data_IF_233898803118
#
_entry.id   IF_233898803118
#
_cell.length_a   1.000
_cell.length_b   1.000
_cell.length_c   1.000
_cell.angle_alpha   90.00
_cell.angle_beta   90.00
_cell.angle_gamma   90.00
#
_symmetry.space_group_name_H-M   'P 1'
#
loop_
_entity.id
_entity.type
_entity.pdbx_description
1 polymer ?
#
# COMPACT_ATOMS: atom_id res chain seq x y z
N UNK A 1 64.01 11.07 9.42
CA UNK A 1 62.63 10.54 8.88
C UNK A 1 61.86 11.60 8.04
N UNK A 2 60.98 11.22 7.84
CA UNK A 2 59.63 11.40 7.53
C UNK A 2 58.56 11.34 7.82
N UNK A 3 57.94 13.18 8.20
CA UNK A 3 57.09 13.07 9.61
C UNK A 3 55.47 13.28 8.46
N UNK A 4 54.65 11.54 8.50
CA UNK A 4 53.65 11.53 8.13
C UNK A 4 52.72 12.42 8.51
N UNK A 5 52.80 13.45 7.31
CA UNK A 5 51.58 14.35 8.01
C UNK A 5 50.07 13.46 7.55
N UNK A 6 49.30 13.23 8.78
CA UNK A 6 47.99 12.61 8.65
C UNK A 6 47.14 13.78 9.09
N UNK A 7 46.70 14.03 7.50
CA UNK A 7 45.24 15.03 7.04
C UNK A 7 44.34 14.72 7.23
N UNK A 8 43.10 14.10 8.68
CA UNK A 8 42.09 13.60 8.49
C UNK A 8 41.14 14.25 7.13
N UNK A 9 41.54 15.30 6.93
CA UNK A 9 40.54 16.01 5.58
C UNK A 9 41.00 15.04 4.08
N UNK A 10 42.38 14.88 4.31
CA UNK A 10 42.98 13.92 3.18
C UNK A 10 42.18 12.40 3.10
N UNK A 11 41.63 11.81 4.17
CA UNK A 11 41.15 10.77 4.62
C UNK A 11 39.59 10.39 4.53
N UNK A 12 39.08 11.77 4.73
CA UNK A 12 37.78 11.94 4.41
C UNK A 12 38.08 11.97 2.64
N UNK A 13 38.26 12.44 1.98
CA UNK A 13 38.13 13.12 0.35
C UNK A 13 38.72 11.45 -0.23
N UNK A 14 39.27 10.64 0.61
CA UNK A 14 39.29 9.43 0.34
C UNK A 14 38.04 8.49 -0.10
N UNK A 15 37.08 8.96 0.84
CA UNK A 15 35.89 8.07 0.62
C UNK A 15 35.52 8.48 -0.75
N UNK A 16 34.99 7.19 -1.37
CA UNK A 16 33.95 7.59 -2.51
C UNK A 16 32.35 7.56 -2.05
N UNK A 17 32.07 8.77 -2.01
CA UNK A 17 30.64 8.93 -1.68
C UNK A 17 29.62 8.66 -3.14
N UNK A 18 30.50 8.45 -4.08
CA UNK A 18 29.81 8.37 -5.53
C UNK A 18 29.46 7.29 -5.30
N UNK A 19 29.76 5.97 -5.51
CA UNK A 19 29.52 4.47 -4.77
C UNK A 19 28.79 4.12 -3.85
N UNK A 20 29.07 5.00 -2.57
CA UNK A 20 28.33 4.89 -1.08
C UNK A 20 26.88 5.01 -1.29
N UNK A 21 26.60 6.43 -2.29
CA UNK A 21 25.50 6.53 -2.42
C UNK A 21 24.43 6.44 -3.48
N UNK A 22 25.66 6.50 -4.94
CA UNK A 22 25.18 5.83 -5.98
C UNK A 22 24.79 3.95 -6.18
N UNK A 23 25.80 3.41 -5.22
CA UNK A 23 25.06 2.07 -5.39
C UNK A 23 23.77 1.47 -4.87
N UNK A 24 23.43 2.08 -3.54
CA UNK A 24 21.68 2.14 -3.90
C UNK A 24 20.67 2.41 -4.27
N UNK A 25 21.06 3.71 -4.84
CA UNK A 25 20.19 4.80 -5.65
C UNK A 25 20.17 3.71 -7.07
N UNK A 26 21.06 3.50 -7.26
CA UNK A 26 21.13 2.26 -9.03
C UNK A 26 20.06 1.25 -8.37
N UNK A 27 20.37 0.68 -7.51
CA UNK A 27 19.63 -0.78 -6.63
C UNK A 27 18.38 -0.44 -6.84
N UNK A 28 17.81 0.96 -6.24
CA UNK A 28 16.47 0.99 -6.14
C UNK A 28 15.98 1.06 -7.57
N UNK A 29 16.71 1.44 -8.79
CA UNK A 29 16.15 1.76 -10.39
C UNK A 29 16.10 0.46 -10.55
N UNK A 30 16.92 -0.54 -10.00
CA UNK A 30 16.84 -1.46 -11.16
C UNK A 30 15.91 -2.11 -10.33
N UNK A 31 15.75 -2.28 -9.25
CA UNK A 31 14.62 -3.26 -8.61
C UNK A 31 13.11 -2.66 -8.88
N UNK A 32 13.07 -1.35 -9.15
CA UNK A 32 11.42 -1.02 -9.41
C UNK A 32 11.61 -0.77 -10.66
N UNK A 33 12.39 -1.19 -12.17
CA UNK A 33 12.70 -1.92 -13.12
C UNK A 33 12.27 -3.37 -13.19
N UNK A 34 12.29 -4.18 -12.06
CA UNK A 34 12.19 -6.01 -12.03
C UNK A 34 10.77 -5.74 -11.47
N UNK A 35 10.51 -5.06 -10.55
CA UNK A 35 8.72 -4.72 -10.59
C UNK A 35 8.16 -4.79 -11.26
N UNK A 36 8.31 -3.53 -12.08
CA UNK A 36 7.73 -3.35 -13.58
C UNK A 36 7.15 -4.80 -14.15
N UNK A 37 8.72 -4.95 -14.66
CA UNK A 37 8.64 -6.12 -15.53
C UNK A 37 7.97 -6.96 -15.25
N UNK A 38 8.01 -8.26 -13.57
CA UNK A 38 7.02 -9.20 -13.49
C UNK A 38 5.29 -8.37 -13.19
N UNK A 39 5.17 -7.18 -13.26
CA UNK A 39 3.45 -6.97 -13.28
C UNK A 39 3.01 -7.28 -14.61
N UNK A 40 4.00 -6.64 -15.55
CA UNK A 40 3.77 -6.92 -17.33
C UNK A 40 3.66 -8.31 -17.38
N UNK A 41 4.54 -9.32 -16.96
CA UNK A 41 4.56 -10.76 -17.10
C UNK A 41 3.53 -11.11 -16.32
N UNK A 42 2.55 -10.85 -14.57
CA UNK A 42 2.10 -11.44 -14.45
C UNK A 42 0.74 -11.27 -15.62
N UNK A 43 0.15 -9.63 -15.98
CA UNK A 43 -0.91 -9.61 -16.72
C UNK A 43 -0.76 -10.07 -18.10
N UNK A 44 0.40 -10.64 -18.71
CA UNK A 44 0.55 -11.31 -19.63
C UNK A 44 -0.11 -12.81 -19.70
N UNK A 45 0.37 -13.80 -18.68
CA UNK A 45 0.35 -14.60 -18.18
C UNK A 45 -0.85 -15.25 -17.78
N UNK A 46 -1.56 -13.94 -17.05
CA UNK A 46 -2.97 -14.29 -16.64
C UNK A 46 -4.41 -13.67 -17.49
N UNK A 47 -4.00 -13.12 -18.20
CA UNK A 47 -4.90 -12.23 -18.51
C UNK A 47 -5.19 -11.99 -20.29
N UNK A 48 -4.26 -12.32 -20.79
CA UNK A 48 -4.27 -12.98 -22.32
C UNK A 48 -4.27 -14.88 -22.24
N UNK A 49 -4.62 -14.76 -23.56
CA UNK A 49 -4.16 -16.12 -24.05
C UNK A 49 -2.77 -15.84 -25.20
N UNK A 50 -2.10 -17.23 -25.29
CA UNK A 50 -0.80 -17.11 -25.54
C UNK A 50 -0.77 -16.88 -26.74
N UNK A 51 0.63 -16.02 -27.82
CA UNK A 51 -0.04 -15.33 -29.08
C UNK A 51 0.84 -17.08 -29.80
N UNK A 52 -0.31 -16.91 -31.11
CA UNK A 52 -0.32 -18.25 -32.13
C UNK A 52 0.77 -17.47 -33.12
N UNK A 53 1.44 -18.29 -33.85
CA UNK A 53 2.19 -18.42 -35.18
C UNK A 53 1.84 -19.08 -35.59
N UNK A 54 1.73 -18.64 -36.83
CA UNK A 54 1.20 -19.57 -38.25
C UNK A 54 2.57 -20.06 -38.85
N UNK A 55 2.76 -21.24 -38.76
CA UNK A 55 3.95 -21.96 -39.25
C UNK A 55 4.49 -21.94 -40.94
N UNK A 56 2.91 -21.42 -41.42
CA UNK A 56 3.22 -21.51 -43.04
C UNK A 56 3.56 -19.93 -43.71
N UNK A 57 3.05 -18.58 -42.94
CA UNK A 57 3.40 -17.42 -43.15
C UNK A 57 4.48 -16.78 -42.00
N UNK A 58 4.70 -17.58 -40.66
CA UNK A 58 5.49 -16.57 -39.47
C UNK A 58 4.80 -15.69 -39.20
N UNK A 59 3.16 -15.18 -39.37
CA UNK A 59 2.37 -14.00 -38.79
C UNK A 59 2.09 -14.77 -37.23
N UNK A 60 2.83 -13.52 -36.36
CA UNK A 60 2.45 -14.26 -34.66
C UNK A 60 1.24 -13.15 -34.33
N UNK A 61 0.33 -14.01 -34.28
CA UNK A 61 -1.46 -13.31 -33.89
C UNK A 61 -1.07 -13.36 -32.64
N UNK A 62 -1.70 -11.82 -31.87
CA UNK A 62 -1.26 -11.55 -30.39
C UNK A 62 -2.45 -12.41 -29.55
N UNK A 63 -2.17 -12.45 -28.25
CA UNK A 63 -2.77 -13.31 -27.87
C UNK A 63 -4.17 -12.22 -27.56
N UNK A 64 -5.05 -12.49 -26.98
CA UNK A 64 -6.35 -12.16 -26.75
C UNK A 64 -6.64 -11.84 -25.37
N UNK A 65 -7.65 -10.98 -25.11
CA UNK A 65 -8.04 -11.02 -23.17
C UNK A 65 -8.85 -11.99 -22.76
N UNK A 66 -8.39 -12.79 -21.91
CA UNK A 66 -9.46 -13.64 -21.23
C UNK A 66 -10.61 -13.40 -20.56
N UNK A 67 -11.56 -13.46 -20.61
CA UNK A 67 -13.06 -13.48 -20.09
C UNK A 67 -13.91 -13.94 -19.30
N UNK A 68 -14.19 -13.55 -18.30
CA UNK A 68 -15.26 -14.46 -17.56
C UNK A 68 -16.90 -13.82 -17.48
N UNK A 69 -17.63 -15.08 -18.01
CA UNK A 69 -18.98 -15.17 -18.09
C UNK A 69 -19.96 -15.12 -16.89
N UNK A 70 -20.57 -14.04 -16.44
CA UNK A 70 -21.67 -14.23 -15.33
C UNK A 70 -22.91 -14.33 -15.93
N UNK A 71 -23.58 -14.90 -15.36
CA UNK A 71 -25.45 -14.94 -15.80
C UNK A 71 -25.89 -14.68 -14.83
N UNK A 72 -27.10 -13.95 -14.63
CA UNK A 72 -27.50 -13.33 -13.53
C UNK A 72 -28.91 -13.48 -13.92
N UNK A 73 -30.46 -13.65 -13.13
CA UNK A 73 -31.63 -12.98 -13.60
C UNK A 73 -31.93 -11.29 -13.20
N UNK A 74 -32.62 -10.74 -13.97
CA UNK A 74 -33.23 -9.64 -13.97
C UNK A 74 -34.21 -9.23 -14.59
N UNK A 75 -35.08 -8.41 -13.51
CA UNK A 75 -36.04 -8.06 -13.69
C UNK A 75 -36.07 -7.14 -14.83
N UNK A 76 -37.02 -7.50 -16.05
CA UNK A 76 -37.21 -6.60 -17.36
C UNK A 76 -38.41 -6.12 -17.02
N UNK A 77 -39.92 -6.39 -16.79
CA UNK A 77 -40.77 -5.71 -16.75
C UNK A 77 -41.13 -6.16 -14.53
N UNK A 78 -41.69 -4.88 -14.28
CA UNK A 78 -42.58 -5.11 -12.99
C UNK A 78 -43.84 -5.20 -12.71
N UNK A 79 -44.25 -6.37 -11.71
CA UNK A 79 -45.16 -6.47 -11.39
C UNK A 79 -46.66 -5.20 -11.82
N UNK A 80 -47.94 -6.30 -12.26
CA UNK A 80 -48.68 -4.98 -12.83
C UNK A 80 -50.06 -5.54 -11.59
N UNK A 81 -50.63 -5.05 -11.00
CA UNK A 81 -51.87 -5.52 -9.86
C UNK A 81 -52.47 -5.50 -11.11
N UNK A 82 -53.95 -6.75 -10.92
CA UNK A 82 -54.93 -6.67 -11.38
C UNK A 82 -55.98 -5.28 -10.73
N UNK A 83 -56.63 -4.74 -11.93
CA UNK A 83 -57.46 -4.09 -11.19
C UNK A 83 -58.56 -4.00 -11.99
N UNK A 84 -59.94 -4.52 -11.02
CA UNK A 84 -61.17 -4.45 -11.72
C UNK A 84 -61.78 -3.39 -11.89
N UNK A 85 -63.10 -3.54 -12.73
CA UNK A 85 -64.15 -2.69 -12.27
C UNK A 85 -64.11 -1.02 -12.80
N UNK A 86 -63.12 -1.48 -14.26
CA UNK A 86 -62.68 0.24 -14.97
C UNK A 86 -64.16 0.48 -15.91
N UNK A 87 -64.58 1.33 -15.98
CA UNK A 87 -65.82 2.00 -16.92
C UNK A 87 -65.05 2.15 -18.08
N UNK A 88 -65.23 1.32 -19.13
CA UNK A 88 -64.96 1.25 -20.51
C UNK A 88 -66.07 2.27 -21.04
N UNK A 89 -67.09 2.29 -21.01
CA UNK A 89 -68.27 2.67 -21.73
C UNK A 89 -69.55 3.36 -20.11
N UNK A 90 -69.38 4.48 -21.13
CA UNK A 90 -71.15 5.28 -20.30
C UNK A 90 -72.28 5.34 -21.21
N UNK A 91 -73.46 4.70 -20.82
CA UNK A 91 -74.17 5.15 -22.02
C UNK A 91 -75.57 5.66 -20.66
N UNK A 92 -76.16 6.69 -21.59
CA UNK A 92 -77.14 7.42 -20.72
C UNK A 92 -78.52 6.30 -20.74
N UNK A 93 -79.34 6.70 -19.68
CA UNK A 93 -80.27 6.28 -19.51
C UNK A 93 -81.55 6.80 -19.35
N UNK A 94 -81.34 7.99 -18.30
CA UNK A 94 -82.21 9.17 -18.12
C UNK A 94 -81.06 10.47 -18.18
N UNK A 95 -81.41 11.32 -19.40
CA UNK A 95 -80.81 12.31 -20.02
C UNK A 95 -80.58 13.84 -19.05
N UNK A 96 -81.41 13.55 -18.12
CA UNK A 96 -81.59 14.98 -16.92
C UNK A 96 -82.13 16.04 -18.00
N UNK A 97 -81.94 16.97 -17.22
CA UNK A 97 -81.99 18.48 -17.47
C UNK A 97 -80.83 19.60 -17.01
N UNK A 98 -80.57 20.48 -17.74
CA UNK A 98 -79.77 21.74 -17.47
C UNK A 98 -78.53 21.05 -17.98
N UNK A 99 -77.95 20.27 -18.33
CA UNK A 99 -76.63 19.70 -18.54
C UNK A 99 -75.80 20.93 -20.25
N UNK A 100 -74.66 21.09 -19.62
CA UNK A 100 -73.77 21.70 -20.75
C UNK A 100 -72.81 20.71 -21.73
N UNK A 101 -72.82 20.98 -22.76
CA UNK A 101 -71.41 20.56 -23.17
C UNK A 101 -69.92 20.83 -22.72
N UNK A 102 -69.25 20.07 -22.62
CA UNK A 102 -67.78 20.13 -21.61
C UNK A 102 -68.37 19.81 -20.16
N UNK A 103 -69.36 19.72 -19.68
CA UNK A 103 -69.70 19.38 -18.28
C UNK A 103 -69.14 18.73 -17.39
N UNK A 104 -68.43 18.55 -16.48
CA UNK A 104 -67.31 17.36 -15.59
C UNK A 104 -68.65 16.81 -14.63
N UNK A 105 -68.33 15.68 -15.11
CA UNK A 105 -69.74 14.70 -14.46
C UNK A 105 -68.17 13.54 -13.40
N UNK A 106 -68.69 13.03 -12.39
CA UNK A 106 -68.16 11.65 -11.57
C UNK A 106 -69.12 11.02 -11.42
N UNK A 107 -68.52 9.51 -11.60
CA UNK A 107 -69.24 8.44 -11.73
C UNK A 107 -69.78 8.14 -9.97
N UNK A 108 -70.64 7.88 -9.69
CA UNK A 108 -70.77 7.91 -8.28
C UNK A 108 -71.38 6.03 -8.10
N UNK A 109 -71.16 5.28 -6.66
CA UNK A 109 -70.70 3.84 -7.17
C UNK A 109 -70.22 3.15 -6.49
N UNK A 110 -70.30 2.31 -5.94
CA UNK A 110 -69.24 0.89 -5.64
C UNK A 110 -67.47 1.15 -6.01
N UNK A 111 -67.45 1.89 -7.13
CA UNK A 111 -66.26 2.17 -7.40
C UNK A 111 -65.36 3.84 -6.88
N UNK A 112 -64.60 3.66 -7.42
CA UNK A 112 -63.80 4.93 -6.74
C UNK A 112 -62.87 5.67 -8.22
N UNK A 113 -62.70 7.13 -8.43
CA UNK A 113 -61.83 7.95 -9.12
C UNK A 113 -62.51 8.59 -10.51
N UNK A 114 -63.67 7.20 -11.05
CA UNK A 114 -64.32 7.60 -12.53
C UNK A 114 -64.80 8.81 -12.62
N UNK A 115 -64.38 9.43 -13.60
CA UNK A 115 -64.90 10.98 -14.16
C UNK A 115 -65.05 10.77 -15.81
N UNK A 116 -66.08 11.40 -16.20
CA UNK A 116 -66.54 11.99 -17.49
C UNK A 116 -67.08 13.20 -18.31
N UNK A 117 -67.32 13.37 -19.22
CA UNK A 117 -67.78 14.83 -19.85
C UNK A 117 -69.06 14.32 -20.70
N UNK A 118 -69.90 15.22 -20.46
CA UNK A 118 -71.03 15.45 -21.57
C UNK A 118 -70.56 16.11 -22.56
N UNK A 119 -70.63 15.36 -23.92
CA UNK A 119 -70.13 15.09 -25.01
C UNK A 119 -71.17 16.00 -25.87
N UNK A 120 -72.34 15.83 -25.97
CA UNK A 120 -73.46 16.17 -26.65
C UNK A 120 -74.95 16.23 -25.81
N UNK A 121 -75.91 17.02 -26.18
CA UNK A 121 -77.02 17.64 -24.93
C UNK A 121 -77.98 17.75 -25.96
N UNK A 122 -79.13 17.86 -25.73
CA UNK A 122 -80.44 18.19 -26.44
C UNK A 122 -81.01 19.41 -26.80
N UNK A 123 -81.99 19.73 -26.70
CA UNK A 123 -83.08 21.14 -26.97
C UNK A 123 -82.79 21.49 -25.50
N UNK A 124 -83.23 20.88 -24.53
CA UNK A 124 -83.53 20.98 -23.36
C UNK A 124 -82.60 20.40 -22.37
N UNK A 125 -81.20 20.45 -22.82
CA UNK A 125 -79.85 19.95 -21.78
C UNK A 125 -80.25 18.70 -21.34
N UNK A 126 -80.67 18.08 -21.76
CA UNK A 126 -80.58 16.82 -21.80
C UNK A 126 -79.53 16.04 -22.39
N UNK A 127 -78.42 15.43 -21.13
CA UNK A 127 -77.22 14.68 -21.84
C UNK A 127 -77.45 13.37 -23.03
N UNK A 128 -77.23 13.66 -23.79
CA UNK A 128 -77.25 12.26 -25.01
C UNK A 128 -75.82 11.62 -25.13
N UNK A 129 -74.84 12.36 -25.00
CA UNK A 129 -73.40 11.67 -25.32
C UNK A 129 -72.76 11.99 -24.09
N UNK A 130 -72.00 10.92 -23.57
CA UNK A 130 -71.16 11.32 -22.30
C UNK A 130 -69.50 10.61 -22.92
N UNK A 131 -68.84 11.28 -22.61
CA UNK A 131 -67.18 10.48 -22.75
C UNK A 131 -66.40 10.43 -21.09
N UNK A 132 -66.00 8.89 -21.26
CA UNK A 132 -65.02 8.13 -20.49
C UNK A 132 -63.65 9.48 -20.28
N UNK A 133 -63.56 9.93 -19.22
CA UNK A 133 -62.13 11.11 -18.84
C UNK A 133 -61.12 10.14 -18.12
N UNK A 134 -62.03 9.38 -17.18
CA UNK A 134 -60.50 8.20 -16.23
C UNK A 134 -62.38 7.18 -16.02
N UNK A 135 -61.20 6.09 -16.33
CA UNK A 135 -62.49 4.57 -16.04
C UNK A 135 -62.48 4.70 -14.20
N UNK A 136 -61.93 5.06 -13.77
CA UNK A 136 -61.46 4.78 -12.67
C UNK A 136 -61.45 2.65 -11.91
N UNK A 137 -61.82 2.60 -10.88
CA UNK A 137 -61.82 1.40 -10.82
C UNK A 137 -62.90 0.91 -9.30
N UNK A 138 -63.37 -0.10 -9.54
CA UNK A 138 -64.01 -0.76 -8.72
C UNK A 138 -65.50 -0.90 -8.44
N UNK A 139 -65.82 -0.31 -10.04
CA UNK A 139 -67.28 -0.29 -10.39
C UNK A 139 -67.54 -1.68 -10.77
N UNK A 140 -69.77 -1.99 -10.65
CA UNK A 140 -69.97 -2.90 -11.14
C UNK A 140 -70.66 -2.62 -12.53
N UNK A 141 -71.04 -3.39 -13.02
CA UNK A 141 -72.29 -3.05 -14.03
C UNK A 141 -73.29 -3.15 -13.75
N UNK A 142 -74.11 -2.01 -14.00
CA UNK A 142 -75.15 -1.24 -13.70
C UNK A 142 -75.68 0.31 -14.18
N UNK A 143 -76.64 0.40 -13.80
CA UNK A 143 -77.13 1.59 -13.37
C UNK A 143 -76.65 2.34 -11.91
N UNK A 144 -76.02 3.72 -12.73
CA UNK A 144 -75.63 4.51 -11.25
C UNK A 144 -75.89 6.23 -11.76
N UNK A 145 -76.34 6.91 -10.74
CA UNK A 145 -75.96 7.82 -10.32
C UNK A 145 -74.94 8.77 -10.89
N UNK A 146 -74.80 10.08 -11.75
CA UNK A 146 -73.81 10.66 -11.75
C UNK A 146 -74.00 12.03 -11.08
N UNK A 147 -72.92 12.82 -10.46
CA UNK A 147 -72.66 14.31 -9.60
C UNK A 147 -71.77 15.07 -10.64
N UNK A 148 -71.58 16.36 -10.58
CA UNK A 148 -71.32 17.52 -11.30
C UNK A 148 -71.99 17.95 -12.12
N UNK A 149 -71.47 18.21 -13.14
CA UNK A 149 -72.31 19.43 -13.93
C UNK A 149 -72.92 20.35 -14.00
N UNK A 150 -73.24 21.17 -14.45
CA UNK A 150 -74.72 22.31 -14.45
C UNK A 150 -76.43 21.82 -13.94
N UNK A 151 -76.24 20.67 -14.99
CA UNK A 151 -77.43 19.96 -14.67
C UNK A 151 -78.23 19.00 -13.66
N UNK A 152 -79.45 18.30 -13.53
CA UNK A 152 -79.39 17.44 -12.44
C UNK A 152 -80.36 16.33 -12.97
N UNK A 153 -80.31 14.92 -12.65
CA UNK A 153 -81.31 13.67 -12.85
C UNK A 153 -80.60 12.72 -13.85
N UNK A 154 -79.20 13.07 -14.39
CA UNK A 154 -78.58 12.02 -15.00
C UNK A 154 -78.42 11.00 -14.48
N UNK A 155 -78.70 9.88 -15.20
CA UNK A 155 -78.34 8.68 -14.91
C UNK A 155 -77.83 7.88 -15.66
N UNK A 156 -76.91 6.84 -15.61
CA UNK A 156 -75.93 6.05 -16.94
C UNK A 156 -76.14 5.02 -16.45
N UNK A 157 -75.79 3.95 -17.48
CA UNK A 157 -75.98 2.53 -17.80
C UNK A 157 -74.01 2.44 -17.64
N UNK A 158 -73.30 1.75 -17.47
CA UNK A 158 -71.73 1.90 -17.32
C UNK A 158 -71.41 0.25 -17.36
N UNK A 159 -70.48 0.07 -18.44
CA UNK A 159 -70.02 -1.00 -18.69
C UNK A 159 -68.59 -1.20 -18.39
N UNK A 160 -68.46 -2.21 -17.20
CA UNK A 160 -66.66 -2.49 -17.00
C UNK A 160 -65.82 -3.77 -17.49
N UNK A 161 -65.05 -3.26 -17.96
CA UNK A 161 -63.70 -4.09 -18.55
C UNK A 161 -62.57 -4.33 -16.56
N UNK A 162 -62.44 -5.64 -16.27
CA UNK A 162 -61.17 -6.16 -15.82
C UNK A 162 -59.75 -6.31 -16.79
N UNK A 163 -58.67 -5.99 -15.81
CA UNK A 163 -57.42 -6.37 -16.15
C UNK A 163 -56.64 -7.04 -15.40
N UNK A 164 -56.40 -8.45 -15.68
CA UNK A 164 -55.95 -9.89 -14.80
C UNK A 164 -54.75 -9.00 -14.26
N UNK A 165 -53.68 -9.33 -13.05
CA UNK A 165 -52.40 -9.31 -12.94
C UNK A 165 -51.57 -9.74 -13.75
N UNK A 166 -50.52 -9.15 -13.83
CA UNK A 166 -49.22 -9.32 -15.31
C UNK A 166 -47.76 -9.69 -13.96
N UNK A 167 -47.72 -10.90 -13.77
CA UNK A 167 -45.95 -11.39 -13.21
C UNK A 167 -45.13 -10.64 -13.35
N UNK A 168 -44.82 -10.42 -12.44
CA UNK A 168 -43.07 -9.93 -12.72
C UNK A 168 -42.34 -10.58 -14.08
N UNK A 169 -41.71 -9.74 -14.88
CA UNK A 169 -40.83 -11.24 -16.18
C UNK A 169 -39.11 -10.76 -15.67
N UNK A 170 -38.60 -11.87 -15.57
CA UNK A 170 -37.08 -12.07 -15.44
C UNK A 170 -36.69 -13.01 -16.27
N UNK A 171 -35.88 -12.03 -16.75
CA UNK A 171 -35.15 -12.81 -18.10
C UNK A 171 -33.29 -13.26 -17.35
N UNK A 172 -32.59 -14.27 -18.10
CA UNK A 172 -31.08 -14.23 -17.82
C UNK A 172 -30.51 -13.33 -18.92
N UNK A 173 -29.49 -12.75 -17.89
CA UNK A 173 -28.85 -11.60 -18.33
C UNK A 173 -27.19 -12.32 -18.07
N UNK A 174 -26.37 -11.97 -19.31
CA UNK A 174 -24.91 -12.58 -19.53
C UNK A 174 -23.95 -11.24 -19.51
N UNK A 175 -23.10 -11.49 -18.22
CA UNK A 175 -22.13 -10.42 -18.74
C UNK A 175 -20.53 -10.84 -18.50
N UNK A 176 -19.59 -9.84 -19.14
CA UNK A 176 -18.60 -10.53 -19.62
C UNK A 176 -17.76 -9.42 -19.46
N UNK A 177 -16.62 -10.09 -18.46
CA UNK A 177 -15.73 -8.96 -17.43
C UNK A 177 -14.27 -9.39 -18.02
N UNK A 178 -13.70 -8.68 -18.21
CA UNK A 178 -11.89 -9.38 -18.19
C UNK A 178 -11.94 -9.93 -17.15
N UNK A 179 -10.83 -11.00 -17.12
CA UNK A 179 -10.25 -11.26 -15.59
C UNK A 179 -9.17 -10.44 -14.81
N UNK A 180 -8.89 -9.76 -15.58
CA UNK A 180 -7.58 -8.84 -15.44
C UNK A 180 -8.15 -7.48 -14.03
N UNK A 181 -9.38 -7.78 -14.57
CA UNK A 181 -10.29 -5.87 -13.72
C UNK A 181 -10.83 -7.04 -12.24
N UNK A 182 -10.92 -8.60 -12.07
CA UNK A 182 -11.47 -9.28 -10.87
C UNK A 182 -10.26 -9.45 -9.77
N UNK A 183 -8.62 -9.72 -10.66
CA UNK A 183 -7.65 -9.95 -9.92
C UNK A 183 -6.94 -9.13 -9.53
N UNK A 184 -6.14 -8.86 -8.36
CA UNK A 184 -5.20 -8.01 -7.67
C UNK A 184 -4.33 -8.37 -8.33
N UNK A 185 -3.50 -7.17 -9.25
CA UNK A 185 -2.34 -7.24 -10.12
C UNK A 185 -1.17 -6.71 -9.02
N UNK A 186 -0.53 -7.67 -8.56
CA UNK A 186 0.16 -7.24 -8.08
C UNK A 186 1.84 -5.75 -8.33
N UNK A 187 1.97 -4.84 -7.95
CA UNK A 187 2.14 -4.04 -8.31
C UNK A 187 3.32 -3.35 -7.33
N UNK A 188 4.27 -3.86 -6.63
CA UNK A 188 5.08 -3.02 -5.76
C UNK A 188 6.04 -1.84 -6.24
N UNK A 189 5.81 -0.96 -5.90
CA UNK A 189 6.71 0.40 -5.98
C UNK A 189 7.66 0.83 -4.84
N UNK A 190 8.63 1.12 -5.06
CA UNK A 190 9.23 1.78 -3.64
C UNK A 190 8.95 3.41 -3.68
N UNK A 191 8.11 3.42 -2.82
CA UNK A 191 7.38 5.04 -2.44
C UNK A 191 8.52 6.27 -1.70
N UNK A 192 9.39 5.59 -1.03
CA UNK A 192 10.41 6.28 -0.37
C UNK A 192 11.72 5.73 -0.09
N UNK A 193 12.88 5.81 0.02
CA UNK A 193 14.11 5.59 0.23
C UNK A 193 14.88 6.59 1.17
N UNK A 194 15.26 5.86 2.25
CA UNK A 194 16.09 7.28 3.11
C UNK A 194 17.40 6.17 2.84
N UNK A 195 18.16 7.28 3.40
CA UNK A 195 19.57 6.45 3.01
C UNK A 195 20.72 6.95 4.77
N UNK A 196 20.48 6.64 5.42
CA UNK A 196 21.00 7.06 6.89
C UNK A 196 22.48 6.88 6.90
N UNK A 197 23.38 7.53 7.01
CA UNK A 197 24.86 7.31 6.99
C UNK A 197 25.75 8.01 8.25
N UNK A 198 25.80 6.79 8.80
CA UNK A 198 26.32 6.98 10.55
C UNK A 198 28.30 7.12 10.26
N UNK A 199 29.12 8.04 10.30
CA UNK A 199 30.05 7.89 9.57
C UNK A 199 31.24 8.62 11.66
N UNK A 200 32.21 8.03 12.22
CA UNK A 200 32.55 8.05 13.50
C UNK A 200 34.03 7.76 13.43
N UNK A 201 34.43 8.87 13.08
CA UNK A 201 36.22 8.88 13.16
C UNK A 201 36.52 9.13 14.53
N UNK A 202 37.47 8.86 14.84
CA UNK A 202 37.93 8.80 16.29
C UNK A 202 39.08 8.79 16.09
N UNK A 203 40.27 9.96 16.36
CA UNK A 203 41.48 9.82 16.16
C UNK A 203 41.89 9.87 17.18
N UNK A 204 42.98 10.03 17.71
CA UNK A 204 43.89 9.99 19.27
C UNK A 204 45.53 10.24 18.50
N UNK A 205 46.05 11.19 18.95
CA UNK A 205 47.27 11.86 19.11
C UNK A 205 47.74 11.75 20.07
N UNK A 206 48.95 10.59 20.41
CA UNK A 206 49.69 10.58 21.31
C UNK A 206 51.28 11.34 21.71
N UNK A 207 51.02 12.67 22.07
CA UNK A 207 52.01 13.27 22.12
C UNK A 207 52.97 13.20 23.21
N UNK A 208 54.09 12.41 22.91
CA UNK A 208 54.71 11.93 23.91
C UNK A 208 55.90 13.26 24.28
N UNK A 209 56.11 14.08 25.43
CA UNK A 209 57.14 14.63 25.98
C UNK A 209 57.79 13.76 27.21
N UNK A 210 58.69 13.71 27.02
CA UNK A 210 59.35 13.32 28.41
C UNK A 210 60.70 12.21 28.86
N UNK A 211 61.89 12.98 28.21
CA UNK A 211 63.06 12.71 28.60
C UNK A 211 63.67 12.97 29.54
N UNK A 212 64.00 11.86 30.33
CA UNK A 212 64.30 11.90 32.05
C UNK A 212 65.40 10.26 31.31
N UNK A 213 66.52 10.98 31.65
CA UNK A 213 67.60 10.48 31.63
C UNK A 213 67.87 9.93 33.01
N UNK A 214 68.21 8.58 33.29
CA UNK A 214 68.69 8.15 34.60
C UNK A 214 70.09 7.47 33.86
N UNK A 215 70.77 8.19 34.71
CA UNK A 215 72.07 7.00 33.95
C UNK A 215 73.16 6.75 35.39
N UNK A 216 73.83 5.47 34.80
CA UNK A 216 74.78 5.15 36.03
C UNK A 216 75.95 3.75 35.03
N UNK A 217 76.65 3.52 35.55
CA UNK A 217 78.06 2.48 35.04
C UNK A 217 78.44 1.23 36.02
N UNK A 218 77.89 0.23 36.54
CA UNK A 218 78.44 -0.97 37.80
C UNK A 218 79.68 -1.85 37.42
N UNK A 219 80.63 -1.32 36.79
CA UNK A 219 82.10 -1.96 37.33
C UNK A 219 83.20 -1.92 38.37
N UNK A 220 83.20 -3.06 38.77
CA UNK A 220 84.50 -3.63 40.11
C UNK A 220 85.08 -4.25 38.77
N UNK A 221 86.00 -4.04 39.56
CA UNK A 221 87.25 -4.33 39.16
C UNK A 221 88.14 -4.90 40.14
N UNK A 222 88.31 -6.47 40.63
CA UNK A 222 88.77 -6.82 41.56
C UNK A 222 90.40 -7.52 41.52
N UNK A 223 91.10 -6.07 41.77
CA UNK A 223 92.54 -6.84 41.99
C UNK A 223 93.46 -6.83 43.48
N UNK A 224 93.85 -8.09 43.50
CA UNK A 224 94.27 -8.26 44.37
C UNK A 224 95.89 -8.17 44.79
N UNK A 225 96.50 -7.08 44.75
CA UNK A 225 97.85 -7.29 44.60
C UNK A 225 98.79 -6.79 45.90
N UNK A 226 98.78 -8.29 46.78
CA UNK A 226 99.42 -8.00 47.79
C UNK A 226 101.22 -7.84 47.97
N UNK A 227 101.22 -6.99 48.14
CA UNK A 227 103.43 -6.38 48.19
C UNK A 227 103.24 -5.72 50.05
N UNK A 228 104.30 -6.42 50.39
CA UNK A 228 105.15 -5.44 51.10
C UNK A 228 106.60 -5.87 51.12
N UNK A 229 107.33 -4.91 51.78
CA UNK A 229 108.82 -4.71 51.93
C UNK A 229 109.06 -3.53 52.92
N UNK A 230 110.61 -3.01 52.61
CA UNK A 230 111.71 -2.31 53.78
C UNK A 230 111.38 -3.02 54.85
N UNK A 231 112.68 -3.02 55.81
CA UNK A 231 114.15 -2.43 54.98
C UNK A 231 115.65 -3.39 56.26
N UNK A 232 116.98 -2.36 55.43
CA UNK A 232 118.17 -2.57 55.77
C UNK A 232 118.25 -3.46 57.32
N UNK A 233 120.02 -3.82 56.88
CA UNK A 233 121.14 -3.69 58.18
C UNK A 233 120.64 -5.56 58.80
N UNK A 234 122.27 -6.41 57.84
CA UNK A 234 122.13 -7.70 58.38
C UNK A 234 122.46 -8.39 57.35
N UNK A 235 123.82 -8.81 57.53
CA UNK A 235 124.49 -9.67 56.34
C UNK A 235 124.22 -10.96 56.44
N UNK A 236 123.86 -11.35 55.16
CA UNK A 236 123.42 -12.97 54.79
C UNK A 236 122.55 -13.53 55.60
N UNK A 237 121.26 -13.73 55.25
CA UNK A 237 120.33 -14.21 55.72
C UNK A 237 118.82 -14.33 54.96
N UNK A 238 119.29 -15.51 53.69
CA UNK A 238 118.57 -16.48 53.06
C UNK A 238 117.07 -16.69 54.06
N UNK A 239 116.32 -17.53 52.84
CA UNK A 239 115.28 -18.63 52.55
C UNK A 239 114.81 -19.09 54.27
N UNK A 240 115.18 -19.07 55.30
CA UNK A 240 114.59 -19.45 56.26
C UNK A 240 114.86 -18.99 57.70
N UNK A 241 114.07 -17.49 57.92
CA UNK A 241 114.19 -16.69 58.97
C UNK A 241 113.01 -16.99 59.29
N UNK A 242 112.79 -17.77 60.69
CA UNK A 242 111.06 -17.83 61.05
C UNK A 242 111.44 -16.49 61.78
N UNK A 243 110.68 -15.49 61.17
CA UNK A 243 110.15 -14.07 62.27
C UNK A 243 108.90 -13.23 61.34
N UNK A 244 107.99 -13.91 61.49
CA UNK A 244 106.84 -13.03 61.91
C UNK A 244 107.39 -10.83 62.21
N UNK A 245 106.67 -10.26 61.20
CA UNK A 245 105.72 -9.59 60.95
C UNK A 245 104.89 -8.72 60.40
N UNK A 246 103.58 -9.33 60.39
CA UNK A 246 102.34 -8.94 59.28
C UNK A 246 101.98 -7.77 59.27
N UNK A 247 102.32 -7.02 58.06
CA UNK A 247 101.61 -5.62 57.75
C UNK A 247 100.95 -5.74 56.22
N UNK A 248 99.27 -6.20 56.74
CA UNK A 248 98.10 -6.36 55.72
C UNK A 248 97.66 -4.90 56.16
N UNK A 249 97.69 -4.23 55.28
CA UNK A 249 96.73 -3.14 54.81
C UNK A 249 96.01 -3.29 54.22
N UNK A 250 94.39 -3.53 54.37
CA UNK A 250 93.50 -3.59 53.32
C UNK A 250 92.35 -2.43 53.47
N UNK A 251 92.45 -2.10 52.30
CA UNK A 251 91.08 -0.54 51.84
C UNK A 251 90.83 -1.03 50.54
N UNK A 252 89.63 -1.86 50.93
CA UNK A 252 88.56 -1.55 49.84
C UNK A 252 87.82 -0.36 49.17
N UNK A 253 87.32 0.24 48.44
CA UNK A 253 86.49 1.41 47.94
C UNK A 253 85.12 1.32 46.74
N UNK A 254 84.52 0.96 47.42
CA UNK A 254 83.33 0.42 46.41
C UNK A 254 82.81 1.88 45.08
N UNK A 255 83.32 2.09 43.89
CA UNK A 255 83.03 2.86 43.24
C UNK A 255 81.92 2.22 42.42
N UNK A 256 80.93 2.23 42.67
CA UNK A 256 79.33 2.32 41.59
C UNK A 256 79.22 3.43 41.00
N UNK A 257 78.77 3.01 39.74
CA UNK A 257 77.45 3.83 38.92
C UNK A 257 76.21 3.33 39.27
N UNK A 258 76.46 2.10 38.01
CA UNK A 258 74.75 0.88 37.87
C UNK A 258 74.11 1.28 36.53
N UNK A 259 74.69 0.63 35.49
CA UNK A 259 74.31 0.85 33.91
C UNK A 259 73.43 0.11 33.06
N UNK A 260 72.28 1.02 32.56
CA UNK A 260 71.32 0.59 31.19
C UNK A 260 70.92 1.34 30.13
N UNK A 261 70.79 0.64 29.03
CA UNK A 261 69.70 1.20 27.91
C UNK A 261 69.01 0.40 27.49
N UNK A 262 67.77 0.55 28.04
CA UNK A 262 66.38 -0.26 27.70
C UNK A 262 65.61 0.40 27.08
N UNK A 263 65.70 0.28 25.65
CA UNK A 263 64.80 0.53 24.70
C UNK A 263 63.51 -0.33 24.39
N UNK A 264 62.79 -0.18 24.95
CA UNK A 264 61.50 -0.20 24.91
C UNK A 264 60.69 0.27 24.34
N UNK A 265 60.53 0.15 22.52
CA UNK A 265 59.73 0.50 21.71
C UNK A 265 58.22 0.30 22.14
N UNK A 266 57.16 0.98 22.05
CA UNK A 266 55.86 0.82 22.00
C UNK A 266 55.21 1.83 21.01
N UNK A 267 55.18 1.83 19.56
CA UNK A 267 55.38 2.36 18.60
C UNK A 267 53.41 1.78 17.91
N UNK A 268 52.35 2.45 18.06
CA UNK A 268 51.08 2.19 17.48
C UNK A 268 50.82 3.39 17.10
N UNK A 269 50.19 3.18 15.99
CA UNK A 269 48.85 4.35 15.08
C UNK A 269 47.53 3.19 15.77
N UNK A 270 46.99 4.01 16.37
CA UNK A 270 45.36 3.11 16.61
C UNK A 270 44.56 3.87 15.88
N UNK A 271 44.67 3.87 14.58
CA UNK A 271 42.94 4.38 14.30
C UNK A 271 41.65 3.85 14.19
N UNK A 272 40.64 3.94 14.59
CA UNK A 272 39.47 3.25 14.87
C UNK A 272 38.23 4.21 13.98
N UNK A 273 38.54 3.31 12.86
CA UNK A 273 37.37 3.94 11.81
C UNK A 273 36.08 2.92 12.31
N UNK A 274 34.58 4.04 11.86
CA UNK A 274 33.66 2.70 12.02
C UNK A 274 32.51 3.54 11.22
N UNK A 275 32.21 3.26 10.21
CA UNK A 275 31.12 3.25 9.16
C UNK A 275 30.25 2.39 9.08
N UNK A 276 29.01 3.04 9.55
CA UNK A 276 27.29 2.09 9.17
C UNK A 276 26.57 2.86 8.17
N UNK A 277 25.69 2.26 7.64
CA UNK A 277 24.81 2.40 6.21
C UNK A 277 23.36 1.80 6.45
N UNK A 278 23.10 2.53 6.92
CA UNK A 278 21.27 2.14 6.89
C UNK A 278 20.66 2.36 5.95
N UNK A 279 19.54 1.64 5.17
CA UNK A 279 18.69 1.91 3.77
C UNK A 279 17.89 1.44 4.36
N UNK A 280 16.79 2.37 4.55
CA UNK A 280 14.74 1.72 4.63
C UNK A 280 14.43 1.94 3.48
N UNK A 281 13.25 1.47 2.81
CA UNK A 281 12.62 1.15 1.97
C UNK A 281 11.46 0.98 2.55
N UNK A 282 9.97 2.14 2.07
CA UNK A 282 9.13 1.84 2.17
C UNK A 282 8.19 1.36 0.67
N UNK A 283 7.76 0.06 0.85
CA UNK A 283 6.72 -0.75 -0.16
C UNK A 283 5.49 -0.85 0.20
N UNK A 284 4.42 -0.04 -0.47
CA UNK A 284 3.04 -0.26 -0.66
C UNK A 284 2.93 -1.23 -1.20
N UNK A 285 1.47 -1.05 -1.23
CA UNK A 285 0.23 -2.44 -1.99
C UNK A 285 -1.01 -1.87 -2.03
N UNK A 286 -2.18 -1.68 -3.08
CA UNK A 286 -3.23 -1.15 -2.67
C UNK A 286 -4.28 -2.70 -2.55
N UNK A 287 -4.96 -1.84 -1.81
CA UNK A 287 -6.41 -3.29 -2.02
C UNK A 287 -7.04 -3.12 -3.20
N UNK A 288 -8.05 -3.85 -2.65
CA UNK A 288 -9.80 -4.47 -3.75
C UNK A 288 -9.51 -3.74 -5.28
N UNK A 289 -9.42 -5.10 -6.84
CA UNK A 289 -9.31 -4.57 -7.51
C UNK A 289 -11.15 -3.91 -7.89
N UNK A 290 -10.96 -2.43 -8.78
CA UNK A 290 -12.61 -1.38 -8.79
C UNK A 290 -13.39 -2.65 -9.97
N UNK A 291 -12.70 -3.51 -10.30
CA UNK A 291 -13.79 -4.14 -11.77
C UNK A 291 -14.56 -5.24 -10.42
N UNK A 292 -13.97 -5.83 -9.62
CA UNK A 292 -14.47 -6.51 -8.64
C UNK A 292 -15.76 -5.97 -7.97
N UNK A 293 -15.55 -4.52 -7.48
CA UNK A 293 -16.29 -3.61 -6.69
C UNK A 293 -17.59 -3.62 -7.63
N UNK A 294 -17.14 -3.11 -9.09
CA UNK A 294 -18.59 -3.07 -9.99
C UNK A 294 -19.10 -4.07 -10.03
N UNK A 295 -18.42 -4.96 -10.39
CA UNK A 295 -19.44 -6.68 -10.48
C UNK A 295 -19.94 -6.66 -9.11
N UNK A 296 -20.10 -6.87 -8.04
CA UNK A 296 -20.72 -6.97 -7.02
C UNK A 296 -21.91 -6.14 -6.41
N UNK A 297 -21.42 -4.52 -7.30
CA UNK A 297 -23.06 -3.72 -7.62
C UNK A 297 -23.54 -3.97 -8.47
N UNK A 298 -23.25 -4.51 -9.39
CA UNK A 298 -23.93 -5.03 -10.39
C UNK A 298 -25.28 -6.17 -9.89
N UNK A 299 -24.17 -7.30 -9.38
CA UNK A 299 -25.19 -8.19 -8.55
C UNK A 299 -25.96 -8.28 -7.74
N UNK A 300 -25.33 -6.91 -7.09
CA UNK A 300 -26.45 -6.24 -5.50
C UNK A 300 -27.79 -5.75 -6.61
N UNK A 301 -27.47 -4.72 -7.29
CA UNK A 301 -28.47 -4.18 -8.27
C UNK A 301 -29.55 -5.43 -9.20
N UNK A 302 -28.80 -6.78 -8.80
CA UNK A 302 -29.64 -7.49 -9.42
C UNK A 302 -30.44 -8.48 -8.70
N UNK A 303 -30.13 -8.47 -7.79
CA UNK A 303 -30.32 -9.12 -5.77
C UNK A 303 -31.89 -8.53 -5.82
N UNK A 304 -33.00 -8.60 -6.87
CA UNK A 304 -34.20 -8.57 -6.40
C UNK A 304 -35.08 -9.30 -5.73
N UNK A 305 -35.81 -8.70 -4.37
CA UNK A 305 -36.31 -9.33 -3.44
C UNK A 305 -37.66 -9.59 -3.80
N UNK A 306 -37.85 -11.00 -4.09
CA UNK A 306 -39.24 -11.41 -4.41
C UNK A 306 -40.29 -11.58 -3.23
N UNK A 307 -41.33 -11.16 -3.62
CA UNK A 307 -42.38 -10.87 -2.40
C UNK A 307 -42.94 -12.32 -2.66
N UNK A 308 -42.34 -13.38 -1.43
CA UNK A 308 -43.15 -14.42 -0.97
C UNK A 308 -44.65 -14.14 -0.70
N UNK A 309 -45.48 -14.21 -1.57
CA UNK A 309 -46.76 -14.02 -1.04
C UNK A 309 -47.40 -14.87 -0.26
N UNK A 310 -48.34 -13.89 0.77
CA UNK A 310 -48.98 -13.96 1.61
C UNK A 310 -50.65 -13.89 1.29
#
# INVERSE_FOLDING_TARGET
MAITNYAPGQELSSIDFQSMIGGPLNAIVDAQAQAALSTVDFIKAVGFTPDSEDVTTGEITPGTPIYVSFKYPKMVEPYKPAINGIIETISVGDGGSEYSVGDAITVSGTGSGATATISAVGSDGEATTITVTNGGSGYENGSVPVSGGSGTGLTVTIATTNTDAVPAVFNEMQLEVPILTMLPIPFIRVEEGEIDFHAKITSMEYANVGSKFKSSTSFGYNSTTSGGGSASTGFITSLFAKSSANLKYSRSVNFKVNASYQRTSRQGNKVEKTFQLGVKVKITQDEIPAGMEKLLGILEDAIVAQPTGG
#
